data_IF_650806526093
#
_entry.id   IF_650806526093
#
_cell.length_a   1.000
_cell.length_b   1.000
_cell.length_c   1.000
_cell.angle_alpha   90.00
_cell.angle_beta   90.00
_cell.angle_gamma   90.00
#
_symmetry.space_group_name_H-M   'P 1'
#
loop_
_entity.id
_entity.type
_entity.pdbx_description
1 polymer ?
#
# COMPACT_ATOMS: atom_id res chain seq x y z
N UNK A 1 2.38 -23.39 -15.71
CA UNK A 1 1.05 -23.58 -16.79
C UNK A 1 -0.11 -24.17 -15.72
N UNK A 2 -0.96 -23.35 -16.05
CA UNK A 2 -2.33 -24.43 -15.79
C UNK A 2 -2.95 -23.38 -14.44
N UNK A 3 -3.60 -22.05 -14.87
CA UNK A 3 -4.92 -21.63 -14.05
C UNK A 3 -5.94 -22.55 -14.51
N UNK A 4 -6.59 -22.98 -13.24
CA UNK A 4 -8.08 -22.86 -13.07
C UNK A 4 -8.48 -22.95 -11.67
N UNK A 5 -9.02 -21.63 -10.89
CA UNK A 5 -9.40 -22.26 -9.60
C UNK A 5 -10.46 -20.93 -9.70
N UNK A 6 -10.68 -20.13 -10.19
CA UNK A 6 -12.18 -19.57 -9.77
C UNK A 6 -13.34 -19.65 -11.17
N UNK A 7 -14.38 -19.34 -9.79
CA UNK A 7 -15.73 -19.64 -10.40
C UNK A 7 -16.89 -21.05 -10.27
N UNK A 8 -16.27 -21.29 -9.34
CA UNK A 8 -17.52 -22.67 -8.44
C UNK A 8 -18.38 -22.42 -7.56
N UNK A 9 -17.68 -21.64 -6.74
CA UNK A 9 -18.08 -20.91 -5.28
C UNK A 9 -19.96 -20.88 -5.05
N UNK A 10 -20.58 -20.13 -6.26
CA UNK A 10 -22.13 -19.78 -6.24
C UNK A 10 -22.84 -20.49 -7.08
N UNK A 11 -22.42 -21.42 -8.18
CA UNK A 11 -23.46 -22.45 -8.87
C UNK A 11 -23.07 -23.31 -8.16
N UNK A 12 -22.58 -24.40 -7.75
CA UNK A 12 -22.83 -25.39 -7.20
C UNK A 12 -23.61 -25.19 -5.89
N UNK A 13 -23.52 -24.33 -5.12
CA UNK A 13 -24.94 -24.27 -3.95
C UNK A 13 -26.31 -24.57 -4.56
N UNK A 14 -26.31 -23.74 -5.75
CA UNK A 14 -28.11 -23.67 -6.19
C UNK A 14 -28.26 -25.03 -6.59
N UNK A 15 -27.02 -25.76 -7.82
CA UNK A 15 -27.25 -27.11 -8.32
C UNK A 15 -27.43 -28.23 -7.12
N UNK A 16 -26.95 -28.37 -6.29
CA UNK A 16 -27.16 -29.16 -5.26
C UNK A 16 -28.05 -29.00 -4.24
N UNK A 17 -28.82 -27.53 -3.79
CA UNK A 17 -30.09 -27.59 -3.52
C UNK A 17 -30.70 -27.73 -4.55
N UNK A 18 -31.22 -28.14 -5.61
CA UNK A 18 -32.38 -28.24 -6.71
C UNK A 18 -32.29 -29.64 -7.04
N UNK A 19 -31.19 -30.39 -7.28
CA UNK A 19 -30.85 -32.00 -7.42
C UNK A 19 -31.19 -32.72 -5.74
N UNK A 20 -31.35 -32.27 -4.56
CA UNK A 20 -31.70 -32.57 -3.68
C UNK A 20 -33.15 -32.56 -3.36
N UNK A 21 -34.03 -31.23 -3.32
CA UNK A 21 -35.52 -30.96 -3.49
C UNK A 21 -35.99 -31.72 -4.75
N UNK A 22 -35.50 -31.79 -5.71
CA UNK A 22 -36.38 -32.96 -6.76
C UNK A 22 -36.20 -34.31 -6.71
N UNK A 23 -35.17 -35.13 -5.80
CA UNK A 23 -35.05 -36.33 -5.70
C UNK A 23 -36.27 -36.42 -4.31
N UNK A 24 -36.29 -35.56 -3.37
CA UNK A 24 -36.75 -35.55 -2.04
C UNK A 24 -38.57 -35.24 -2.36
N UNK A 25 -38.94 -34.35 -3.46
CA UNK A 25 -40.46 -34.14 -3.92
C UNK A 25 -41.04 -35.69 -4.02
N UNK A 26 -39.83 -36.68 -5.01
CA UNK A 26 -40.50 -37.94 -5.10
C UNK A 26 -41.12 -38.95 -4.53
N UNK A 27 -40.24 -38.67 -3.22
CA UNK A 27 -40.22 -39.36 -1.76
C UNK A 27 -41.74 -39.55 -0.81
N UNK A 28 -42.83 -39.02 -0.70
CA UNK A 28 -43.75 -38.55 -0.19
C UNK A 28 -43.19 -37.10 1.11
N UNK A 29 -44.28 -36.99 1.03
CA UNK A 29 -44.48 -35.24 1.93
C UNK A 29 -44.47 -36.13 3.65
N UNK A 30 -43.25 -35.75 4.32
CA UNK A 30 -44.06 -35.86 6.08
C UNK A 30 -44.43 -34.02 6.38
N UNK A 31 -45.08 -34.05 7.20
CA UNK A 31 -45.59 -32.62 7.44
C UNK A 31 -44.79 -31.79 8.26
N UNK A 32 -43.70 -32.36 8.46
CA UNK A 32 -42.45 -31.60 9.27
C UNK A 32 -41.71 -30.88 8.76
N UNK A 33 -41.76 -30.92 7.18
CA UNK A 33 -40.81 -30.23 6.39
C UNK A 33 -41.21 -28.64 6.13
N UNK A 34 -42.36 -28.12 6.77
CA UNK A 34 -42.43 -26.51 6.71
C UNK A 34 -41.56 -26.03 8.09
N UNK A 35 -40.97 -26.53 8.94
CA UNK A 35 -40.59 -26.30 9.93
C UNK A 35 -38.85 -26.34 9.41
N UNK A 36 -38.35 -27.56 8.81
CA UNK A 36 -37.21 -27.66 8.02
C UNK A 36 -37.01 -26.67 7.14
N UNK A 37 -37.63 -26.54 6.29
CA UNK A 37 -37.84 -25.27 5.02
C UNK A 37 -37.49 -24.01 5.84
N UNK A 38 -38.08 -23.88 7.00
CA UNK A 38 -38.11 -22.35 7.75
C UNK A 38 -36.72 -22.34 8.27
N UNK A 39 -36.19 -23.22 8.66
CA UNK A 39 -34.87 -23.08 9.97
C UNK A 39 -33.61 -23.53 8.65
N UNK A 40 -33.83 -24.03 7.63
CA UNK A 40 -33.17 -23.89 6.33
C UNK A 40 -32.95 -22.69 5.74
N UNK A 41 -33.72 -21.72 5.47
CA UNK A 41 -33.66 -20.60 4.98
C UNK A 41 -33.13 -19.41 5.95
N UNK A 42 -33.42 -19.69 7.37
CA UNK A 42 -32.93 -18.67 8.21
C UNK A 42 -31.21 -18.99 8.17
N UNK A 43 -30.61 -20.42 8.10
CA UNK A 43 -29.66 -20.95 8.03
C UNK A 43 -28.69 -20.38 7.10
N UNK A 44 -29.35 -20.26 5.80
CA UNK A 44 -29.06 -19.56 4.34
C UNK A 44 -28.47 -18.06 4.66
N UNK A 45 -29.52 -17.62 4.97
CA UNK A 45 -30.03 -16.34 5.49
C UNK A 45 -28.60 -15.59 6.42
N UNK A 46 -28.41 -16.20 6.86
CA UNK A 46 -27.02 -16.06 8.13
C UNK A 46 -25.74 -16.28 7.47
N UNK A 47 -25.91 -17.67 6.79
CA UNK A 47 -24.82 -18.10 6.38
C UNK A 47 -24.22 -16.40 5.13
N UNK A 48 -25.18 -16.07 3.98
CA UNK A 48 -25.12 -15.04 3.29
C UNK A 48 -24.83 -13.84 4.29
N UNK A 49 -25.08 -13.21 4.94
CA UNK A 49 -24.83 -11.87 5.52
C UNK A 49 -23.32 -12.27 6.60
N UNK A 50 -22.77 -13.74 6.92
CA UNK A 50 -21.33 -14.15 7.38
C UNK A 50 -20.89 -13.70 6.29
N UNK A 51 -21.56 -14.26 5.23
CA UNK A 51 -19.88 -14.12 3.68
C UNK A 51 -20.12 -12.69 3.18
N UNK A 52 -21.03 -12.26 3.31
CA UNK A 52 -20.85 -10.64 2.81
C UNK A 52 -20.35 -9.72 3.93
N UNK A 53 -20.46 -9.73 4.93
CA UNK A 53 -19.97 -9.36 6.08
C UNK A 53 -17.80 -9.78 5.73
N UNK A 54 -17.59 -10.83 5.34
CA UNK A 54 -16.51 -10.84 5.20
C UNK A 54 -15.87 -10.59 4.12
N UNK A 55 -16.91 -10.74 2.85
CA UNK A 55 -16.09 -10.07 1.61
C UNK A 55 -15.96 -8.86 1.64
N UNK A 56 -16.83 -8.02 2.54
CA UNK A 56 -17.35 -6.49 2.50
C UNK A 56 -15.75 -6.07 3.52
N UNK A 57 -15.53 -6.51 4.33
CA UNK A 57 -14.27 -6.38 5.08
C UNK A 57 -13.15 -7.06 4.42
N UNK A 58 -12.79 -8.13 3.95
CA UNK A 58 -11.71 -8.14 3.10
C UNK A 58 -11.55 -7.26 1.60
N UNK A 59 -13.04 -6.23 1.10
CA UNK A 59 -12.66 -5.80 -0.56
C UNK A 59 -12.31 -4.31 0.85
N UNK A 60 -12.55 -3.86 1.95
CA UNK A 60 -11.95 -3.03 2.50
C UNK A 60 -10.48 -3.08 3.26
N UNK A 61 -9.97 -4.38 3.26
CA UNK A 61 -8.65 -4.59 3.73
C UNK A 61 -7.99 -4.43 2.51
N UNK A 62 -8.49 -5.05 1.25
CA UNK A 62 -7.54 -4.91 0.02
C UNK A 62 -7.48 -3.43 -0.48
N UNK A 63 -8.48 -2.76 -0.08
CA UNK A 63 -8.34 -1.23 -0.63
C UNK A 63 -7.97 -0.39 0.26
N UNK A 64 -7.30 -0.73 1.86
CA UNK A 64 -6.43 -0.29 2.02
C UNK A 64 -5.11 -0.65 2.13
N UNK A 65 -4.96 -1.94 1.96
CA UNK A 65 -3.48 -2.12 1.38
C UNK A 65 -3.25 -1.84 0.25
N UNK A 66 -4.14 -1.33 -0.59
CA UNK A 66 -3.40 -0.34 -2.03
C UNK A 66 -3.36 0.87 -1.96
N UNK A 67 -3.43 1.25 -0.16
CA UNK A 67 -3.04 3.30 -0.32
C UNK A 67 -1.71 3.33 -0.75
N UNK A 68 -1.95 4.17 -1.80
CA UNK A 68 -0.27 4.67 -2.29
C UNK A 68 -0.66 6.18 -2.31
N UNK A 69 -0.30 7.00 -1.77
CA UNK A 69 0.20 8.25 -1.79
C UNK A 69 0.62 9.11 -2.96
N UNK A 70 0.42 9.40 -4.01
CA UNK A 70 1.36 10.76 -4.54
C UNK A 70 2.85 10.97 -3.82
N UNK A 71 3.37 11.13 -4.56
CA UNK A 71 5.24 11.53 -3.99
C UNK A 71 4.99 12.21 -5.30
N UNK A 72 5.87 13.74 -4.52
CA UNK A 72 6.36 14.47 -5.40
C UNK A 72 7.65 15.05 -4.30
N UNK A 73 8.77 15.65 -5.19
CA UNK A 73 10.14 16.09 -4.24
C UNK A 73 9.89 17.89 -4.67
N UNK A 74 9.88 18.77 -3.84
CA UNK A 74 9.79 20.11 -4.00
C UNK A 74 10.82 20.84 -3.62
N UNK A 75 11.38 22.11 -4.14
CA UNK A 75 12.80 22.74 -3.52
C UNK A 75 13.79 22.38 -4.85
N UNK A 76 15.07 23.29 -4.40
CA UNK A 76 15.56 23.70 -5.02
C UNK A 76 17.00 23.24 -4.20
N UNK A 77 18.23 22.51 -3.91
CA UNK A 77 19.63 23.42 -3.40
C UNK A 77 20.09 24.41 -3.65
N UNK A 78 20.50 25.36 -2.79
CA UNK A 78 21.03 24.67 -1.55
C UNK A 78 19.72 25.37 -0.61
N UNK A 79 18.73 25.26 -0.93
CA UNK A 79 17.19 25.59 -0.12
C UNK A 79 17.13 24.19 0.62
N UNK A 80 16.05 23.89 1.47
CA UNK A 80 15.47 22.56 1.62
C UNK A 80 14.91 22.48 0.69
N UNK A 81 15.13 21.10 0.38
CA UNK A 81 13.92 20.12 -0.31
C UNK A 81 13.14 19.34 0.75
N UNK A 82 12.16 19.46 -0.04
CA UNK A 82 10.66 18.39 0.76
C UNK A 82 10.15 17.13 -0.14
N UNK A 83 10.26 16.24 0.64
CA UNK A 83 8.94 14.64 0.03
C UNK A 83 8.04 15.33 0.39
N UNK A 84 6.74 15.13 -0.62
CA UNK A 84 5.04 15.58 -0.72
C UNK A 84 4.63 14.69 -0.71
N UNK A 85 4.06 14.01 0.11
CA UNK A 85 2.54 12.97 0.19
C UNK A 85 1.54 13.55 0.26
N UNK A 86 0.72 13.39 -0.66
CA UNK A 86 -0.51 13.53 -1.35
C UNK A 86 -1.51 12.65 -1.23
N UNK A 87 -2.73 12.87 -0.58
CA UNK A 87 -3.60 11.38 -0.71
C UNK A 87 -5.48 11.93 -0.80
N UNK A 88 -6.06 10.98 -0.89
CA UNK A 88 -7.50 11.43 -1.27
C UNK A 88 -8.53 11.24 0.22
N UNK A 89 -7.24 10.82 1.34
CA UNK A 89 -8.16 10.72 2.39
C UNK A 89 -6.84 11.40 3.45
N UNK A 90 -6.98 11.82 4.72
CA UNK A 90 -5.40 11.90 5.47
C UNK A 90 -5.32 10.11 6.04
N UNK A 91 -4.20 10.51 6.09
CA UNK A 91 -3.20 9.68 6.82
C UNK A 91 -1.56 10.04 7.62
N UNK A 92 -1.21 9.02 8.04
CA UNK A 92 -0.11 9.55 9.03
C UNK A 92 1.47 8.76 8.49
N UNK A 93 2.50 9.76 8.42
CA UNK A 93 3.59 9.45 8.28
C UNK A 93 4.52 9.02 9.26
N UNK A 94 4.76 8.33 10.04
CA UNK A 94 5.46 7.63 11.19
C UNK A 94 6.65 7.79 11.01
N UNK A 95 7.37 7.17 10.25
CA UNK A 95 8.68 7.01 9.48
C UNK A 95 9.01 6.86 8.18
N UNK A 96 10.45 7.53 7.49
CA UNK A 96 10.69 7.68 6.74
C UNK A 96 12.45 7.09 6.87
N UNK A 97 12.27 5.54 6.22
CA UNK A 97 13.71 5.03 5.54
C UNK A 97 14.27 5.43 4.41
N UNK A 98 15.41 5.64 4.26
CA UNK A 98 16.18 5.92 2.83
C UNK A 98 16.98 4.69 2.56
N UNK A 99 16.35 4.08 1.21
CA UNK A 99 17.06 2.61 1.33
C UNK A 99 17.64 3.07 -0.19
N UNK A 100 19.35 2.18 0.11
CA UNK A 100 19.95 2.64 -1.78
C UNK A 100 19.51 1.43 -2.47
N UNK A 101 19.88 1.75 -3.63
CA UNK A 101 19.42 0.82 -5.08
C UNK A 101 20.04 -0.73 -4.42
N UNK A 102 20.44 -0.95 -3.73
CA UNK A 102 20.57 -2.45 -3.39
C UNK A 102 19.44 -2.97 -2.67
N UNK A 103 18.71 -1.70 -2.05
CA UNK A 103 17.79 -2.50 -1.46
C UNK A 103 18.06 -2.08 0.28
N UNK A 104 19.00 -2.22 0.51
CA UNK A 104 19.80 -1.71 1.98
C UNK A 104 19.34 -0.74 2.71
N UNK A 105 18.82 -0.89 3.88
CA UNK A 105 18.36 0.30 5.01
C UNK A 105 19.79 1.28 4.92
N UNK A 106 19.55 2.48 4.29
CA UNK A 106 20.90 2.78 5.03
C UNK A 106 20.76 3.95 6.04
N UNK A 107 20.02 4.44 6.19
CA UNK A 107 19.40 5.62 7.38
C UNK A 107 18.10 5.47 7.30
N UNK A 108 17.05 6.45 8.77
CA UNK A 108 16.09 6.92 8.71
C UNK A 108 15.63 7.60 9.78
N UNK A 109 14.58 8.16 9.67
CA UNK A 109 13.66 9.27 10.70
C UNK A 109 12.53 8.83 11.01
N UNK A 110 12.48 9.33 12.27
CA UNK A 110 10.54 9.18 12.53
C UNK A 110 9.89 10.80 12.29
N UNK A 111 9.24 11.49 11.96
CA UNK A 111 8.71 11.52 11.16
C UNK A 111 7.34 12.45 12.47
N UNK A 112 6.67 11.32 12.46
CA UNK A 112 5.01 11.79 13.07
C UNK A 112 4.16 13.02 12.68
N UNK A 113 3.74 12.97 11.42
CA UNK A 113 2.66 14.00 10.67
C UNK A 113 1.35 13.12 10.22
N UNK A 114 0.85 14.01 10.45
CA UNK A 114 -0.63 13.26 9.61
C UNK A 114 -1.16 14.82 9.23
N UNK A 115 -2.23 14.22 7.97
CA UNK A 115 -3.40 14.97 7.05
C UNK A 115 -2.98 14.48 5.30
N UNK A 116 -4.16 14.80 4.55
CA UNK A 116 -3.72 14.41 3.45
C UNK A 116 -3.24 14.59 2.41
N UNK A 117 -2.12 15.80 3.09
CA UNK A 117 -1.06 16.07 2.33
C UNK A 117 0.34 16.70 3.22
N UNK A 118 1.29 15.86 3.74
CA UNK A 118 2.32 15.88 4.36
C UNK A 118 3.66 16.30 3.54
N UNK A 119 3.97 17.63 4.00
CA UNK A 119 5.42 17.93 3.99
C UNK A 119 6.54 17.16 4.56
N UNK A 120 7.77 16.58 4.18
CA UNK A 120 8.83 16.39 5.36
C UNK A 120 10.14 16.75 4.50
N UNK A 121 10.66 17.67 5.00
CA UNK A 121 11.88 18.38 4.70
C UNK A 121 12.89 16.87 4.84
N UNK A 122 13.67 16.54 3.44
CA UNK A 122 14.76 15.81 2.80
C UNK A 122 15.93 15.96 3.63
N UNK A 123 16.15 15.38 4.58
CA UNK A 123 17.39 15.74 5.25
C UNK A 123 18.85 15.11 4.59
N UNK A 124 19.40 16.24 4.19
CA UNK A 124 20.59 16.77 3.14
C UNK A 124 21.69 16.07 3.83
N UNK A 125 21.71 15.98 5.10
CA UNK A 125 23.06 14.82 5.60
C UNK A 125 22.96 13.28 5.80
N UNK A 126 21.42 12.88 5.37
CA UNK A 126 20.68 11.16 5.01
C UNK A 126 21.05 11.02 3.77
N UNK A 127 20.60 12.28 2.80
CA UNK A 127 20.97 11.43 1.73
C UNK A 127 22.62 12.04 0.95
N UNK A 128 23.60 12.38 1.76
CA UNK A 128 24.56 12.46 1.73
C UNK A 128 25.41 11.42 2.03
N UNK A 129 24.73 10.44 2.90
CA UNK A 129 25.27 9.08 3.44
C UNK A 129 24.72 7.86 2.56
N UNK A 130 23.38 8.09 1.70
CA UNK A 130 23.16 7.38 0.50
C UNK A 130 24.16 7.47 -0.19
N UNK A 131 24.57 8.59 -1.30
CA UNK A 131 25.62 9.15 -1.87
C UNK A 131 26.66 8.64 -2.00
N UNK A 132 27.58 8.69 -0.78
CA UNK A 132 28.51 7.76 -0.12
C UNK A 132 29.04 7.04 -0.16
N UNK A 133 27.89 5.71 -0.39
CA UNK A 133 28.14 4.33 -0.15
C UNK A 133 28.49 4.13 -1.88
N UNK A 134 28.93 4.57 -3.23
CA UNK A 134 28.85 4.63 -3.98
C UNK A 134 30.37 5.19 -4.53
N UNK A 135 31.26 4.70 -4.92
CA UNK A 135 32.77 4.82 -5.35
C UNK A 135 32.76 6.07 -6.14
N UNK A 136 33.21 7.72 -6.19
CA UNK A 136 32.41 8.95 -6.73
C UNK A 136 33.17 8.70 -8.42
N UNK A 137 32.57 8.33 -8.76
CA UNK A 137 32.50 7.92 -10.26
C UNK A 137 32.06 9.62 -11.08
N UNK A 138 32.06 10.58 -10.70
CA UNK A 138 31.79 11.61 -11.03
C UNK A 138 30.21 12.25 -10.88
N UNK A 139 30.18 12.85 -12.14
CA UNK A 139 28.52 13.69 -12.07
C UNK A 139 27.09 12.61 -11.97
N UNK A 140 27.22 11.28 -11.70
CA UNK A 140 26.31 10.20 -11.98
C UNK A 140 25.33 10.78 -11.16
N UNK A 141 24.36 10.60 -11.67
CA UNK A 141 23.06 10.32 -10.40
C UNK A 141 23.32 8.80 -9.43
N UNK A 142 22.84 9.11 -8.24
CA UNK A 142 22.68 7.86 -8.00
C UNK A 142 21.03 7.76 -7.07
N UNK A 143 20.96 6.38 -7.77
CA UNK A 143 19.84 5.35 -7.59
C UNK A 143 20.00 5.19 -5.81
N UNK A 144 18.24 5.80 -5.22
CA UNK A 144 17.70 5.20 -4.15
C UNK A 144 16.28 4.94 -3.69
N UNK A 145 15.75 4.55 -2.40
CA UNK A 145 14.08 5.06 -2.45
C UNK A 145 13.83 5.52 -1.27
N UNK A 146 12.98 6.05 -0.86
CA UNK A 146 12.34 6.19 0.49
C UNK A 146 11.53 5.05 0.96
N UNK A 147 11.17 4.43 2.05
CA UNK A 147 10.41 3.78 2.39
C UNK A 147 9.22 4.60 3.25
N UNK A 148 8.42 4.96 2.74
CA UNK A 148 7.38 5.76 3.80
C UNK A 148 6.32 4.75 4.85
N UNK A 149 6.61 4.70 5.81
CA UNK A 149 5.93 3.61 6.70
C UNK A 149 4.77 5.11 6.81
N UNK A 150 3.44 4.18 6.89
CA UNK A 150 2.20 5.47 6.87
C UNK A 150 1.44 4.57 7.62
N UNK A 151 0.35 5.19 8.40
CA UNK A 151 -0.67 4.38 9.41
C UNK A 151 -2.16 5.33 8.34
N UNK A 152 -2.70 4.74 8.46
CA UNK A 152 -4.23 4.90 7.96
C UNK A 152 -5.30 4.02 8.38
N UNK A 153 -6.26 5.12 9.50
CA UNK A 153 -7.10 4.68 10.44
C UNK A 153 -6.67 3.65 11.82
N UNK A 154 -5.48 3.87 11.43
CA UNK A 154 -4.59 2.45 12.59
C UNK A 154 -4.06 1.32 12.26
N UNK A 155 -4.43 1.10 10.33
CA UNK A 155 -3.46 0.57 9.65
C UNK A 155 -2.30 0.92 8.97
N UNK A 156 -1.14 0.15 9.41
CA UNK A 156 0.23 0.02 8.92
C UNK A 156 0.51 -0.34 7.66
N UNK A 157 1.18 0.77 6.92
CA UNK A 157 1.44 0.48 5.40
C UNK A 157 2.79 0.95 5.14
N UNK A 158 3.24 0.47 3.76
CA UNK A 158 4.17 0.22 3.49
C UNK A 158 4.54 1.32 1.95
N UNK A 159 5.08 2.36 2.05
CA UNK A 159 5.28 2.95 0.39
C UNK A 159 6.45 3.38 -0.15
N UNK A 160 6.72 2.67 -1.25
CA UNK A 160 8.26 2.93 -1.90
C UNK A 160 7.78 4.08 -2.94
N UNK A 161 9.27 5.16 -2.60
CA UNK A 161 9.15 5.83 -3.66
C UNK A 161 10.47 6.22 -4.04
N UNK A 162 10.62 6.17 -5.23
CA UNK A 162 11.82 6.11 -5.95
C UNK A 162 12.32 7.34 -6.16
N UNK A 163 14.02 7.47 -6.24
CA UNK A 163 14.60 8.70 -6.16
C UNK A 163 15.80 8.42 -6.85
N UNK A 164 16.15 9.83 -7.42
CA UNK A 164 17.50 10.00 -7.78
C UNK A 164 18.46 10.89 -7.13
N UNK A 165 19.74 10.77 -6.53
CA UNK A 165 20.87 12.26 -6.22
C UNK A 165 21.27 12.38 -7.29
N UNK A 166 21.29 13.70 -7.65
CA UNK A 166 21.79 14.25 -8.40
C UNK A 166 22.62 15.43 -7.83
N UNK A 167 24.20 15.34 -7.88
CA UNK A 167 25.03 16.63 -7.53
C UNK A 167 25.12 17.56 -7.77
N UNK A 168 25.15 18.66 -7.57
CA UNK A 168 25.02 19.97 -8.43
C UNK A 168 26.05 20.56 -7.72
N UNK A 169 26.97 21.67 -8.15
CA UNK A 169 27.73 22.46 -7.58
C UNK A 169 27.20 24.34 -7.76
N UNK A 170 27.21 24.50 -6.40
CA UNK A 170 27.10 25.85 -6.64
C UNK A 170 28.00 26.53 -5.58
N UNK A 171 28.30 27.96 -6.34
CA UNK A 171 29.49 28.70 -5.79
C UNK A 171 28.43 29.58 -4.32
N UNK A 172 29.16 29.30 -2.91
CA UNK A 172 28.88 29.40 -1.71
C UNK A 172 30.13 30.32 -1.52
N UNK A 173 29.48 32.13 -0.99
CA UNK A 173 30.82 33.00 -1.40
C UNK A 173 32.01 32.77 -2.32
N UNK A 174 33.50 32.26 -1.96
CA UNK A 174 34.27 32.27 -2.61
C UNK A 174 34.64 30.36 -2.96
N UNK A 175 33.87 29.73 -2.34
CA UNK A 175 34.05 28.48 -2.52
C UNK A 175 32.89 27.89 -3.68
N UNK A 176 33.12 26.04 -3.99
CA UNK A 176 32.40 25.66 -4.92
C UNK A 176 31.82 24.47 -3.83
N UNK A 177 30.90 24.62 -3.71
CA UNK A 177 29.83 23.61 -2.65
C UNK A 177 29.21 22.99 -3.25
N UNK A 178 29.45 21.30 -2.98
CA UNK A 178 28.59 20.59 -3.67
C UNK A 178 27.55 19.67 -2.89
N UNK A 179 25.86 20.18 -3.70
CA UNK A 179 24.65 20.02 -2.80
C UNK A 179 23.78 18.54 -3.22
N UNK A 180 23.54 17.44 -3.06
CA UNK A 180 22.76 16.77 -3.71
C UNK A 180 21.52 17.21 -4.02
N UNK A 181 20.71 17.51 -5.16
CA UNK A 181 19.30 17.33 -5.67
C UNK A 181 18.75 16.40 -5.75
N UNK A 182 17.73 16.13 -4.70
CA UNK A 182 16.84 14.81 -4.94
C UNK A 182 15.65 15.09 -6.19
N UNK A 183 15.40 13.99 -6.96
CA UNK A 183 14.07 14.02 -7.37
C UNK A 183 13.82 12.72 -7.44
N UNK A 184 12.28 12.39 -7.89
CA UNK A 184 11.74 11.39 -7.98
C UNK A 184 11.91 10.62 -9.67
N UNK A 185 12.08 9.38 -9.28
CA UNK A 185 12.87 8.41 -10.65
C UNK A 185 11.23 7.81 -10.70
N UNK A 186 10.68 8.58 -12.30
CA UNK A 186 9.04 8.45 -12.92
C UNK A 186 9.36 6.85 -13.35
#
# INVERSE_FOLDING_TARGET
MGAILLAFGSALVGAVVGAVLGAYLQRKWPPDMSAEIANLRRQVTELQSKVEAQENARKAQEARARFRPRAEVRGEPPEPQFLVLTADRDFELTRLDYIADTGAMVTFEDVQKSGGRIETPINSAKVMQVWNLRPRQGSLPVQFQFRCHLSLDGFETECLVEALIQPTWKSVGNAQTCFCKVTLSL
#
